data_IF_999459308057
#
_entry.id   IF_999459308057
#
_cell.length_a   1.000
_cell.length_b   1.000
_cell.length_c   1.000
_cell.angle_alpha   90.00
_cell.angle_beta   90.00
_cell.angle_gamma   90.00
#
_symmetry.space_group_name_H-M   'P 1'
#
loop_
_entity.id
_entity.type
_entity.pdbx_description
1 polymer ?
#
# COMPACT_ATOMS: atom_id res chain seq x y z
N UNK A 1 -0.69 -11.41 1.81
CA UNK A 1 -1.27 -11.11 0.65
C UNK A 1 -1.87 -9.51 0.43
N UNK A 2 -1.45 -8.24 0.15
CA UNK A 2 -1.41 -7.42 -0.04
C UNK A 2 -1.90 -7.07 -1.62
N UNK A 3 -3.09 -7.59 -2.04
CA UNK A 3 -2.82 -7.04 -3.56
C UNK A 3 -4.10 -6.20 -3.90
N UNK A 4 -4.02 -4.54 -3.65
CA UNK A 4 -5.08 -3.76 -4.53
C UNK A 4 -4.22 -2.41 -4.21
N UNK A 5 -4.15 -1.27 -5.48
CA UNK A 5 -4.31 -0.35 -5.41
C UNK A 5 -3.71 0.37 -6.68
N UNK A 6 -3.63 0.28 -7.87
CA UNK A 6 -3.03 1.10 -8.97
C UNK A 6 -3.78 1.74 -10.07
N UNK A 7 -5.00 0.23 -10.10
CA UNK A 7 -6.39 0.85 -11.21
C UNK A 7 -7.65 1.94 -11.02
N UNK A 8 -7.29 2.28 -9.54
CA UNK A 8 -8.24 3.42 -8.85
C UNK A 8 -7.87 4.64 -8.61
N UNK A 9 -6.97 5.52 -8.80
CA UNK A 9 -6.37 6.62 -8.55
C UNK A 9 -6.78 7.22 -9.54
N UNK A 10 -7.36 7.07 -10.83
CA UNK A 10 -8.00 8.18 -11.72
C UNK A 10 -9.30 8.37 -11.72
N UNK A 11 -10.07 7.29 -10.95
CA UNK A 11 -11.26 7.40 -10.61
C UNK A 11 -12.07 7.92 -9.65
N UNK A 12 -11.46 7.98 -8.33
CA UNK A 12 -11.17 8.14 -7.01
C UNK A 12 -11.76 9.09 -6.37
N UNK A 13 -11.33 10.79 -7.31
CA UNK A 13 -11.21 12.28 -6.75
C UNK A 13 -13.12 12.20 -7.04
N UNK A 14 -13.48 11.82 -7.16
CA UNK A 14 -15.19 11.56 -7.48
C UNK A 14 -15.88 10.52 -6.57
N UNK A 15 -15.35 10.19 -5.89
CA UNK A 15 -16.74 9.01 -4.82
C UNK A 15 -16.46 9.58 -3.96
N UNK A 16 -17.35 9.57 -3.01
CA UNK A 16 -17.84 9.78 -1.56
C UNK A 16 -17.24 8.45 -0.56
N UNK A 17 -17.75 8.88 0.42
CA UNK A 17 -16.74 7.85 1.51
C UNK A 17 -17.85 6.25 1.44
N UNK A 18 -19.12 6.64 1.06
CA UNK A 18 -19.52 5.59 0.73
C UNK A 18 -19.97 4.46 -0.04
N UNK A 19 -18.95 4.99 -0.99
CA UNK A 19 -18.40 4.62 -2.60
C UNK A 19 -17.45 3.48 -2.27
N UNK A 20 -16.38 4.29 -1.51
CA UNK A 20 -15.44 3.76 -0.73
C UNK A 20 -15.85 1.87 -0.23
N UNK A 21 -16.38 2.29 0.94
CA UNK A 21 -17.07 1.30 1.70
C UNK A 21 -17.95 0.03 0.88
N UNK A 22 -18.44 0.52 -0.23
CA UNK A 22 -19.51 -0.10 -1.04
C UNK A 22 -18.68 -1.26 -1.90
N UNK A 23 -16.64 -0.64 -2.42
CA UNK A 23 -15.65 -1.60 -3.39
C UNK A 23 -15.35 -2.24 -2.08
N UNK A 24 -14.50 -1.96 -0.97
CA UNK A 24 -14.07 -2.63 0.03
C UNK A 24 -14.91 -4.37 0.19
N UNK A 25 -16.68 -3.61 0.69
CA UNK A 25 -17.21 -5.19 0.45
C UNK A 25 -17.28 -5.70 -0.50
N UNK A 26 -16.92 -5.48 -1.46
CA UNK A 26 -16.92 -6.30 -2.83
C UNK A 26 -15.53 -7.06 -2.88
N UNK A 27 -14.30 -6.20 -2.58
CA UNK A 27 -12.78 -6.73 -3.01
C UNK A 27 -12.56 -7.03 -2.02
N UNK A 28 -12.56 -7.22 -1.15
CA UNK A 28 -12.23 -7.77 0.16
C UNK A 28 -12.34 -9.77 0.17
N UNK A 29 -14.02 -9.76 0.14
CA UNK A 29 -14.63 -11.30 -0.61
C UNK A 29 -13.86 -11.86 -1.79
N UNK A 30 -14.12 -10.93 -2.66
CA UNK A 30 -13.52 -11.61 -3.76
C UNK A 30 -12.03 -12.21 -3.63
N UNK A 31 -11.09 -11.51 -2.97
CA UNK A 31 -9.76 -11.93 -2.74
C UNK A 31 -9.45 -13.18 -1.61
N UNK A 32 -10.98 -13.36 -1.02
CA UNK A 32 -10.49 -14.31 -0.38
C UNK A 32 -10.12 -14.37 1.41
N UNK A 33 -10.10 -12.96 1.43
CA UNK A 33 -9.38 -12.94 2.88
C UNK A 33 -10.02 -13.17 4.05
N UNK A 34 -11.74 -13.09 3.61
CA UNK A 34 -12.93 -14.01 5.01
C UNK A 34 -12.13 -15.40 5.40
N UNK A 35 -12.07 -16.19 4.75
CA UNK A 35 -11.32 -17.33 5.06
C UNK A 35 -10.42 -17.36 5.74
N UNK A 36 -9.55 -16.54 5.78
CA UNK A 36 -8.04 -16.14 6.49
C UNK A 36 -8.18 -15.55 7.42
N UNK A 37 -8.94 -15.07 7.64
CA UNK A 37 -9.65 -13.98 9.00
C UNK A 37 -10.82 -15.71 9.98
N UNK A 38 -11.14 -16.61 9.55
CA UNK A 38 -12.02 -17.18 9.94
C UNK A 38 -10.61 -18.47 10.93
N UNK A 39 -9.78 -18.10 10.29
CA UNK A 39 -8.24 -19.44 10.59
C UNK A 39 -7.77 -18.37 11.28
N UNK A 40 -7.64 -16.98 12.15
CA UNK A 40 -7.18 -16.46 12.72
C UNK A 40 -5.75 -15.38 12.22
N UNK A 41 -6.24 -15.59 10.72
CA UNK A 41 -5.03 -14.48 9.81
C UNK A 41 -5.33 -13.17 9.73
N UNK A 42 -5.75 -12.32 10.51
CA UNK A 42 -6.04 -10.97 10.38
C UNK A 42 -5.23 -10.05 10.47
N UNK A 43 -3.57 -10.13 10.56
CA UNK A 43 -2.83 -9.05 10.02
C UNK A 43 -2.15 -8.62 12.09
N UNK A 44 -2.71 -9.82 12.96
CA UNK A 44 -2.40 -9.56 14.52
C UNK A 44 -1.06 -9.91 14.94
N UNK A 45 0.13 -8.66 15.42
CA UNK A 45 1.05 -8.92 15.67
C UNK A 45 2.33 -7.85 14.30
N UNK A 46 1.35 -7.57 13.40
CA UNK A 46 1.84 -7.25 11.82
C UNK A 46 2.12 -5.96 12.26
N UNK A 47 3.47 -5.42 11.62
CA UNK A 47 3.56 -3.92 11.04
C UNK A 47 3.90 -3.17 9.59
N UNK A 48 2.96 -2.71 8.76
CA UNK A 48 2.95 -2.37 7.88
C UNK A 48 3.24 -0.27 7.36
N UNK A 49 4.41 -0.57 7.11
CA UNK A 49 4.89 0.76 6.84
C UNK A 49 4.20 1.22 5.53
N UNK A 50 3.51 2.41 5.72
CA UNK A 50 2.55 3.03 4.28
C UNK A 50 3.42 3.92 3.82
N UNK A 51 3.94 4.17 3.12
CA UNK A 51 4.70 5.47 1.96
C UNK A 51 3.41 5.69 1.20
N UNK A 52 3.50 6.97 1.72
CA UNK A 52 2.28 7.88 0.78
C UNK A 52 2.18 9.11 1.37
N UNK A 53 0.91 9.93 1.05
CA UNK A 53 0.75 11.39 1.28
C UNK A 53 0.26 11.57 2.94
N UNK A 54 0.56 9.92 3.62
CA UNK A 54 0.43 10.67 5.23
C UNK A 54 -0.86 9.43 5.25
N UNK A 55 -1.62 9.42 6.42
CA UNK A 55 -2.56 8.50 7.37
C UNK A 55 -3.47 9.91 8.07
N UNK A 56 -5.01 10.05 7.82
CA UNK A 56 -5.87 10.25 8.09
C UNK A 56 -5.91 9.65 9.81
N UNK A 57 -5.32 9.31 10.79
CA UNK A 57 -5.62 8.24 12.28
C UNK A 57 -7.06 9.34 12.48
N UNK A 58 -7.23 10.16 12.63
CA UNK A 58 -8.77 10.91 13.12
C UNK A 58 -9.77 9.60 12.31
N UNK A 59 -9.54 9.26 11.25
CA UNK A 59 -10.49 8.15 10.66
C UNK A 59 -11.22 7.24 11.37
N UNK A 60 -12.56 7.01 11.45
CA UNK A 60 -13.33 6.07 13.03
C UNK A 60 -13.02 4.61 12.46
N UNK A 61 -12.43 4.21 11.31
CA UNK A 61 -12.10 2.86 10.71
C UNK A 61 -10.35 2.55 11.25
N UNK A 62 -9.94 4.06 11.83
CA UNK A 62 -8.06 3.83 11.94
C UNK A 62 -7.81 3.92 13.25
N UNK A 63 -9.10 4.17 14.07
CA UNK A 63 -8.51 4.50 16.07
C UNK A 63 -7.40 4.91 16.15
N UNK A 64 -7.12 6.16 15.85
CA UNK A 64 -5.96 6.95 16.38
C UNK A 64 -4.40 6.69 16.30
N UNK A 65 -3.88 7.84 16.89
CA UNK A 65 -2.08 7.71 16.88
C UNK A 65 -1.95 7.30 17.72
N UNK A 66 -0.86 6.37 17.85
CA UNK A 66 0.26 6.37 19.06
C UNK A 66 -0.01 4.49 19.69
N UNK A 67 1.02 4.16 20.74
CA UNK A 67 0.62 3.14 20.73
C UNK A 67 -0.34 1.99 20.82
N UNK A 68 -1.03 2.87 21.48
CA UNK A 68 -2.86 2.19 21.44
C UNK A 68 -3.59 2.23 20.22
N UNK A 69 -3.21 3.40 19.38
CA UNK A 69 -3.99 3.40 17.77
C UNK A 69 -3.98 2.57 17.22
N UNK A 70 -4.35 2.65 15.96
CA UNK A 70 -3.91 1.81 14.60
C UNK A 70 -2.82 2.38 14.47
N UNK A 71 -2.29 3.63 13.84
CA UNK A 71 -1.27 3.99 13.34
C UNK A 71 -0.38 4.64 14.47
N UNK A 72 0.51 3.29 14.68
CA UNK A 72 1.46 3.46 16.38
C UNK A 72 2.60 3.70 15.68
N UNK A 73 3.01 4.67 14.91
CA UNK A 73 4.29 5.49 14.18
C UNK A 73 4.67 6.11 12.98
N UNK A 74 5.51 6.50 12.63
CA UNK A 74 5.82 6.98 11.36
C UNK A 74 6.38 8.23 11.54
N UNK A 75 6.20 8.87 10.28
CA UNK A 75 6.96 10.24 10.33
C UNK A 75 6.68 11.27 8.92
N UNK A 76 6.66 12.72 9.02
CA UNK A 76 6.24 13.31 7.87
C UNK A 76 7.46 14.05 7.24
N UNK A 77 7.78 13.63 6.08
CA UNK A 77 9.25 13.86 5.58
C UNK A 77 9.33 15.13 4.73
N UNK A 78 8.09 15.50 4.76
CA UNK A 78 7.95 16.95 3.80
C UNK A 78 7.80 18.00 4.69
N UNK A 79 7.72 18.27 6.49
CA UNK A 79 7.36 19.10 7.08
C UNK A 79 8.17 18.61 8.37
N UNK A 80 9.13 17.77 7.80
CA UNK A 80 9.99 16.63 9.09
C UNK A 80 9.60 16.98 10.65
N UNK A 81 8.47 16.59 10.63
CA UNK A 81 7.64 16.87 11.80
C UNK A 81 6.62 14.89 12.39
N UNK A 82 5.87 15.06 13.71
CA UNK A 82 5.25 13.70 13.97
C UNK A 82 3.52 14.49 13.83
N UNK A 83 2.94 14.10 14.42
CA UNK A 83 2.38 12.86 13.19
C UNK A 83 2.35 13.28 11.38
N UNK A 84 2.21 12.20 11.38
CA UNK A 84 2.74 12.62 9.14
C UNK A 84 1.05 12.17 9.17
N UNK A 85 0.15 13.75 9.51
CA UNK A 85 -1.38 13.46 8.92
C UNK A 85 -1.52 13.73 7.02
N UNK A 86 -2.72 12.63 6.99
CA UNK A 86 -3.00 12.83 5.32
C UNK A 86 -3.59 14.21 5.49
N UNK A 87 -3.64 15.11 4.27
CA UNK A 87 -4.55 15.88 3.84
C UNK A 87 -4.63 15.79 2.31
N UNK A 88 -4.42 14.84 1.67
CA UNK A 88 -4.82 14.15 0.59
C UNK A 88 -6.21 13.30 0.58
N UNK A 89 -5.86 12.09 0.95
CA UNK A 89 -6.35 11.28 1.14
C UNK A 89 -6.34 9.61 0.58
N UNK A 90 -5.21 9.85 -0.38
CA UNK A 90 -4.45 9.15 -1.00
C UNK A 90 -4.14 7.81 -0.06
N UNK A 91 -3.16 8.54 1.12
CA UNK A 91 -2.32 7.13 1.99
C UNK A 91 -3.52 7.16 3.21
N UNK A 92 -4.33 7.73 3.19
CA UNK A 92 -5.54 7.10 3.96
C UNK A 92 -6.56 6.15 3.56
N UNK A 93 -6.71 6.27 2.14
CA UNK A 93 -7.44 5.08 1.38
C UNK A 93 -7.04 3.82 1.53
N UNK A 94 -5.44 4.09 1.00
CA UNK A 94 -4.23 2.75 1.32
C UNK A 94 -4.58 2.01 2.73
N UNK A 95 -4.48 3.01 3.71
CA UNK A 95 -4.18 2.76 4.74
C UNK A 95 -5.72 1.78 5.40
N UNK A 96 -6.60 2.17 5.07
CA UNK A 96 -8.03 1.80 4.90
C UNK A 96 -8.26 0.12 4.26
N UNK A 97 -8.43 0.10 3.05
CA UNK A 97 -7.37 -1.00 2.39
C UNK A 97 -6.47 -2.16 3.38
N UNK A 98 -5.83 -1.64 3.51
CA UNK A 98 -5.14 -2.63 4.25
C UNK A 98 -5.37 -3.03 5.89
N UNK A 99 -6.04 -2.13 6.69
CA UNK A 99 -6.46 -2.15 7.71
C UNK A 99 -7.46 -1.46 8.39
N UNK A 100 -8.29 -0.90 8.18
CA UNK A 100 -9.37 -0.50 8.68
C UNK A 100 -9.80 -1.89 9.44
N UNK A 101 -10.80 -1.19 10.58
CA UNK A 101 -11.49 -2.48 11.50
C UNK A 101 -12.64 -1.71 11.74
N UNK A 102 -13.43 -0.99 11.31
CA UNK A 102 -14.55 -0.26 11.60
C UNK A 102 -15.62 -0.42 11.45
N UNK A 103 -16.28 0.38 10.51
CA UNK A 103 -17.01 0.46 9.64
C UNK A 103 -16.85 -0.45 8.27
N UNK A 104 -16.05 -0.22 8.30
CA UNK A 104 -15.45 -0.27 6.74
C UNK A 104 -14.25 -1.56 6.95
N UNK A 105 -14.17 -2.77 6.36
CA UNK A 105 -12.98 -3.76 7.42
C UNK A 105 -11.91 -3.95 5.95
N UNK A 106 -10.58 -3.93 6.43
CA UNK A 106 -9.70 -4.12 5.49
C UNK A 106 -9.21 -4.78 5.34
N UNK A 107 -7.89 -5.61 4.39
CA UNK A 107 -7.54 -6.95 4.61
C UNK A 107 -7.26 -7.34 5.85
N UNK A 108 -6.59 -6.55 6.49
CA UNK A 108 -5.59 -7.15 7.61
C UNK A 108 -6.02 -6.37 8.51
N UNK A 109 -7.45 -6.28 9.29
CA UNK A 109 -8.05 -5.46 9.85
C UNK A 109 -7.17 -5.29 11.63
N UNK A 110 -6.47 -6.26 11.95
CA UNK A 110 -5.51 -6.23 13.23
C UNK A 110 -3.99 -5.99 12.96
N UNK A 111 -3.69 -5.84 12.22
CA UNK A 111 -2.64 -4.88 11.63
C UNK A 111 -2.31 -3.74 12.21
N UNK A 112 -1.29 -3.32 12.72
CA UNK A 112 -0.64 -1.63 12.98
C UNK A 112 -0.14 -1.49 11.50
N UNK A 113 -0.45 -0.07 11.88
CA UNK A 113 0.08 1.15 10.60
C UNK A 113 1.48 1.67 11.32
N UNK A 114 2.42 1.67 10.06
CA UNK A 114 3.67 3.13 10.08
C UNK A 114 3.25 4.07 8.55
N UNK A 115 3.13 5.06 9.22
CA UNK A 115 2.87 6.13 7.99
C UNK A 115 3.67 6.85 7.95
N UNK A 116 4.34 6.79 6.62
CA UNK A 116 5.27 7.81 5.92
C UNK A 116 5.03 8.72 4.71
N UNK A 117 4.73 10.29 5.48
CA UNK A 117 4.38 10.96 4.39
C UNK A 117 5.24 11.73 3.49
N UNK A 118 5.31 11.20 2.33
CA UNK A 118 6.98 11.78 1.03
C UNK A 118 6.03 12.40 0.08
N UNK A 119 4.76 12.72 0.07
CA UNK A 119 4.11 13.48 -0.82
C UNK A 119 2.77 14.07 -0.13
N UNK A 120 2.76 15.83 -0.77
CA UNK A 120 1.57 15.95 -0.25
C UNK A 120 -0.05 16.04 -1.22
N UNK A 121 0.83 15.68 -2.67
CA UNK A 121 -0.88 15.35 -4.00
C UNK A 121 -0.62 14.38 -4.29
N UNK A 122 0.14 13.17 -3.84
CA UNK A 122 0.09 11.95 -4.38
C UNK A 122 1.03 11.88 -5.77
N UNK A 123 1.50 13.05 -6.14
CA UNK A 123 2.14 12.97 -7.39
C UNK A 123 3.76 13.61 -7.50
N UNK A 124 4.82 14.02 -7.95
CA UNK A 124 5.88 14.26 -7.94
C UNK A 124 6.72 13.50 -6.68
N UNK A 125 6.91 12.77 -6.38
CA UNK A 125 7.53 12.66 -5.43
C UNK A 125 8.89 11.91 -5.15
N UNK A 126 9.63 12.64 -4.67
CA UNK A 126 11.00 12.58 -4.70
C UNK A 126 11.90 10.96 -4.20
N UNK A 127 12.91 10.40 -4.92
CA UNK A 127 13.33 9.24 -4.96
C UNK A 127 13.95 9.50 -3.74
N UNK A 128 14.76 10.59 -3.04
CA UNK A 128 15.22 10.92 -2.12
C UNK A 128 14.46 10.20 -0.89
N UNK A 129 13.32 11.17 -0.77
CA UNK A 129 12.13 10.52 0.27
C UNK A 129 11.97 9.80 0.56
N UNK A 130 11.77 9.02 -1.24
CA UNK A 130 11.03 7.61 -0.73
C UNK A 130 12.22 6.42 0.32
N UNK A 131 13.71 6.99 -0.12
CA UNK A 131 14.67 6.36 -0.06
C UNK A 131 14.73 6.14 1.84
N UNK A 132 14.80 7.57 2.05
CA UNK A 132 14.36 8.10 3.36
C UNK A 132 13.17 7.27 3.68
N UNK A 133 12.09 6.87 3.55
CA UNK A 133 11.18 6.52 4.35
C UNK A 133 11.23 4.98 4.50
N UNK A 134 11.93 4.34 3.63
CA UNK A 134 12.24 3.12 3.06
C UNK A 134 13.18 2.73 4.85
N UNK A 135 14.31 3.31 4.77
CA UNK A 135 15.06 3.41 5.99
C UNK A 135 14.61 3.46 7.20
N UNK A 136 13.83 4.48 7.51
CA UNK A 136 12.96 4.62 8.43
C UNK A 136 12.07 3.57 9.04
N UNK A 137 11.29 3.02 8.04
CA UNK A 137 10.65 1.39 8.25
C UNK A 137 11.18 0.61 8.52
N UNK A 138 12.19 0.38 7.95
CA UNK A 138 13.45 -0.81 8.39
C UNK A 138 13.46 -0.50 10.24
N UNK A 139 14.24 0.77 9.99
CA UNK A 139 14.34 1.10 11.68
C UNK A 139 13.53 0.77 12.63
N UNK A 140 11.85 1.36 12.33
CA UNK A 140 10.87 1.51 12.97
C UNK A 140 10.41 0.10 12.75
N UNK A 141 11.00 -1.21 12.35
CA UNK A 141 10.58 -2.64 12.31
C UNK A 141 9.56 -2.94 11.77
N UNK A 142 9.34 -2.22 10.96
CA UNK A 142 7.76 -2.99 9.66
C UNK A 142 8.04 -4.38 9.26
N UNK A 143 6.88 -5.17 9.20
CA UNK A 143 7.26 -6.28 8.71
C UNK A 143 6.72 -6.57 7.05
N UNK A 144 6.10 -5.52 6.83
CA UNK A 144 6.21 -4.92 5.19
C UNK A 144 6.09 -3.70 5.31
N UNK A 145 6.33 -3.26 3.78
CA UNK A 145 6.48 -1.66 3.50
C UNK A 145 5.49 -2.16 2.38
N UNK A 146 4.94 -0.87 2.10
CA UNK A 146 3.61 -0.66 0.74
C UNK A 146 3.96 0.66 0.25
N UNK A 147 4.03 0.79 -1.08
CA UNK A 147 4.76 1.91 -1.60
C UNK A 147 3.87 2.01 -2.33
N UNK A 148 2.87 2.96 -2.29
CA UNK A 148 1.60 2.84 -3.47
C UNK A 148 1.88 4.50 -4.51
N UNK A 149 3.09 4.47 -4.35
CA UNK A 149 3.77 5.79 -5.64
C UNK A 149 4.94 5.69 -6.14
N UNK A 150 5.25 6.57 -6.80
CA UNK A 150 6.92 5.97 -7.39
C UNK A 150 7.71 6.79 -8.44
N UNK A 151 8.53 7.17 -9.01
CA UNK A 151 8.92 7.46 -10.32
C UNK A 151 8.86 7.08 -11.34
N UNK A 152 8.76 7.90 -12.59
CA UNK A 152 8.82 7.29 -14.12
C UNK A 152 10.18 6.30 -14.01
N UNK A 153 10.83 6.64 -13.96
CA UNK A 153 12.31 6.23 -14.13
C UNK A 153 13.01 5.22 -13.49
N UNK A 154 13.71 4.19 -13.84
CA UNK A 154 14.87 3.57 -12.48
C UNK A 154 15.35 4.20 -11.36
N UNK A 155 15.24 4.10 -10.33
CA UNK A 155 16.19 4.71 -9.46
C UNK A 155 17.30 3.78 -8.68
N UNK A 156 18.24 3.31 -8.62
CA UNK A 156 19.18 2.75 -8.00
C UNK A 156 19.28 3.19 -6.64
N UNK A 157 18.55 4.19 -6.06
CA UNK A 157 18.43 4.62 -4.36
C UNK A 157 17.45 3.96 -3.99
N UNK A 158 16.25 3.83 -4.50
CA UNK A 158 15.11 3.17 -4.15
C UNK A 158 15.84 1.35 -4.25
N UNK A 159 16.28 1.03 -4.81
CA UNK A 159 16.52 -0.16 -5.28
C UNK A 159 17.49 -0.70 -4.63
N UNK A 160 18.22 -0.12 -3.78
CA UNK A 160 19.42 -0.40 -3.06
C UNK A 160 18.46 -0.37 -1.65
N UNK A 161 17.29 0.65 -1.43
CA UNK A 161 16.86 0.49 -0.04
C UNK A 161 16.25 -0.63 -0.18
N UNK A 162 15.33 -0.69 -1.16
CA UNK A 162 14.66 -1.97 -1.35
C UNK A 162 15.09 -3.45 -0.72
N UNK A 163 16.26 -3.59 -1.98
CA UNK A 163 17.15 -5.11 -1.62
C UNK A 163 17.93 -5.24 -0.08
N UNK A 164 17.90 -3.66 1.09
CA UNK A 164 18.04 -4.04 1.79
C UNK A 164 17.21 -4.29 2.94
N UNK A 165 16.01 -4.00 2.90
CA UNK A 165 14.96 -4.18 3.48
C UNK A 165 14.47 -5.60 3.25
N UNK A 166 14.94 -5.84 1.96
CA UNK A 166 14.73 -7.70 1.61
C UNK A 166 15.43 -8.46 2.41
N UNK A 167 16.83 -8.15 2.71
CA UNK A 167 17.87 -8.78 3.52
C UNK A 167 17.71 -8.43 5.20
N UNK A 168 16.40 -7.39 5.47
CA UNK A 168 15.85 -7.76 6.82
C UNK A 168 14.50 -8.78 6.65
N UNK A 169 14.55 -9.64 5.63
CA UNK A 169 13.05 -10.12 5.45
C UNK A 169 11.69 -9.50 5.62
N UNK A 170 12.09 -8.10 5.47
CA UNK A 170 10.97 -7.52 5.19
C UNK A 170 10.19 -7.25 3.88
N UNK A 171 8.59 -7.61 3.69
CA UNK A 171 7.91 -7.99 2.48
C UNK A 171 8.22 -6.28 1.62
N UNK A 172 8.46 -6.34 0.16
CA UNK A 172 7.98 -4.78 -0.33
C UNK A 172 7.18 -4.90 -1.06
N UNK A 173 6.12 -4.02 -1.00
CA UNK A 173 4.85 -4.08 -1.78
C UNK A 173 4.59 -3.28 -3.05
N UNK A 174 5.01 -2.92 -3.81
CA UNK A 174 5.10 -1.91 -4.83
C UNK A 174 3.69 -1.39 -5.73
N UNK A 175 3.18 -0.52 -6.38
CA UNK A 175 2.83 -0.38 -7.29
C UNK A 175 3.39 -0.33 -9.03
N UNK A 176 2.58 -1.06 -9.64
CA UNK A 176 3.29 -0.94 -11.19
C UNK A 176 3.01 0.45 -11.96
N UNK A 177 2.48 1.36 -11.59
CA UNK A 177 2.34 2.69 -12.13
C UNK A 177 0.36 2.74 -12.81
N UNK A 178 0.76 3.68 -13.70
CA UNK A 178 -0.80 4.16 -14.20
C UNK A 178 -0.21 4.79 -15.42
N UNK A 179 1.31 4.14 -16.49
CA UNK A 179 1.13 4.60 -17.79
C UNK A 179 0.97 2.97 -18.65
N UNK A 180 0.28 1.96 -18.02
CA UNK A 180 -0.03 0.74 -18.77
C UNK A 180 -0.95 1.37 -19.84
N UNK A 181 -1.36 0.18 -20.74
CA UNK A 181 -0.62 -1.10 -21.34
C UNK A 181 0.31 -0.84 -21.60
N UNK A 182 1.14 -0.45 -22.28
CA UNK A 182 2.46 -0.04 -22.97
C UNK A 182 3.33 -1.05 -22.63
N UNK A 183 4.62 -1.15 -22.89
CA UNK A 183 5.77 -2.22 -22.99
C UNK A 183 6.80 -0.59 -22.41
N UNK A 184 7.36 -1.52 -20.90
CA UNK A 184 7.93 -0.33 -20.56
C UNK A 184 7.40 0.83 -19.30
N UNK A 185 6.87 0.73 -19.01
CA UNK A 185 5.99 1.82 -18.36
C UNK A 185 6.20 1.72 -16.66
N UNK A 186 6.53 0.34 -16.43
CA UNK A 186 6.74 0.28 -14.89
C UNK A 186 8.24 1.12 -14.70
N UNK A 187 7.57 2.23 -13.32
CA UNK A 187 8.93 2.89 -13.17
C UNK A 187 9.26 2.01 -11.92
N UNK A 188 10.34 2.96 -11.34
CA UNK A 188 10.71 2.34 -9.61
C UNK A 188 9.74 3.54 -8.85
N UNK A 189 9.00 2.39 -7.73
CA UNK A 189 9.75 1.35 -7.23
C UNK A 189 9.90 -0.13 -7.70
N UNK A 190 8.56 0.35 -8.64
CA UNK A 190 7.99 -1.33 -9.22
C UNK A 190 8.71 -2.28 -10.20
N UNK A 191 9.65 -1.26 -10.65
CA UNK A 191 10.62 -2.66 -11.54
C UNK A 191 11.93 -3.28 -10.79
N UNK A 192 11.84 -3.08 -9.23
CA UNK A 192 12.83 -3.90 -8.18
C UNK A 192 12.29 -5.43 -8.82
N UNK A 193 13.23 -6.40 -8.43
CA UNK A 193 12.87 -7.73 -8.97
C UNK A 193 12.86 -8.23 -7.63
N UNK A 194 12.81 -7.71 -6.79
CA UNK A 194 12.54 -8.18 -5.36
C UNK A 194 11.54 -8.14 -4.18
N UNK A 195 11.21 -6.79 -5.25
CA UNK A 195 9.17 -6.19 -4.77
C UNK A 195 8.55 -7.26 -5.12
N UNK A 196 7.37 -7.09 -4.68
CA UNK A 196 5.63 -7.53 -5.01
C UNK A 196 5.59 -6.68 -5.89
N UNK A 197 5.07 -6.12 -7.26
CA UNK A 197 4.88 -4.87 -7.96
C UNK A 197 3.15 -5.63 -8.31
N UNK A 198 2.42 -5.23 -8.31
CA UNK A 198 1.23 -4.89 -8.06
C UNK A 198 0.53 -4.00 -9.60
N UNK A 199 0.00 -4.61 -10.41
CA UNK A 199 -0.79 -3.75 -11.52
C UNK A 199 -2.50 -4.21 -11.25
N UNK A 200 -3.23 -3.45 -12.03
CA UNK A 200 -4.61 -3.84 -12.26
C UNK A 200 -4.92 -4.36 -13.55
N UNK A 201 -5.65 -5.05 -14.05
CA UNK A 201 -6.32 -5.25 -15.08
C UNK A 201 -7.94 -5.04 -15.12
N UNK A 202 -8.53 -4.81 -16.36
CA UNK A 202 -9.90 -4.74 -16.42
C UNK A 202 -10.23 -6.41 -17.16
N UNK A 203 -11.12 -7.05 -16.78
CA UNK A 203 -12.29 -8.21 -16.88
C UNK A 203 -13.51 -7.49 -17.90
N UNK A 204 -13.72 -7.65 -18.89
CA UNK A 204 -14.27 -7.70 -20.03
C UNK A 204 -16.15 -8.07 -19.44
N UNK A 205 -16.33 -8.86 -18.50
CA UNK A 205 -17.60 -8.75 -17.94
C UNK A 205 -17.69 -8.49 -16.44
N UNK A 206 -16.61 -8.29 -15.68
CA UNK A 206 -16.35 -7.89 -14.84
C UNK A 206 -15.69 -6.94 -14.09
N UNK A 207 -15.79 -5.70 -13.54
CA UNK A 207 -14.25 -5.21 -13.18
C UNK A 207 -13.68 -5.72 -11.90
N UNK A 208 -12.64 -6.98 -12.22
CA UNK A 208 -12.00 -7.72 -11.62
C UNK A 208 -10.55 -7.15 -11.68
N UNK A 209 -9.76 -6.76 -10.48
CA UNK A 209 -8.47 -6.98 -10.06
C UNK A 209 -7.94 -8.21 -9.99
N UNK A 210 -7.03 -8.05 -11.14
CA UNK A 210 -6.45 -9.14 -11.39
C UNK A 210 -4.62 -9.22 -10.83
N UNK A 211 -4.12 -9.89 -9.81
CA UNK A 211 -3.33 -9.58 -9.29
C UNK A 211 -1.98 -10.79 -10.07
N UNK A 212 -1.05 -9.97 -10.50
CA UNK A 212 -0.07 -10.71 -10.93
C UNK A 212 1.14 -11.35 -10.21
N UNK A 213 1.80 -12.21 -9.77
CA UNK A 213 2.99 -12.49 -8.81
C UNK A 213 3.85 -12.75 -9.68
N UNK A 214 5.18 -12.06 -9.42
CA UNK A 214 6.10 -13.16 -10.18
C UNK A 214 7.41 -13.57 -9.28
N UNK A 215 7.19 -14.50 -9.15
CA UNK A 215 8.09 -15.56 -8.37
C UNK A 215 9.38 -16.02 -9.29
N UNK A 216 10.29 -15.63 -9.12
CA UNK A 216 11.55 -16.19 -9.96
C UNK A 216 11.72 -16.30 -11.21
N UNK A 217 10.84 -14.88 -11.88
CA UNK A 217 10.96 -14.70 -13.04
C UNK A 217 9.60 -15.76 -14.02
N UNK A 218 9.19 -16.46 -12.63
CA UNK A 218 7.55 -17.29 -13.43
C UNK A 218 6.52 -16.05 -12.90
N UNK A 219 5.50 -15.69 -13.72
CA UNK A 219 3.94 -15.15 -13.47
C UNK A 219 3.24 -16.09 -12.70
N UNK A 220 2.92 -15.83 -11.92
CA UNK A 220 1.56 -16.57 -11.28
C UNK A 220 0.51 -15.59 -11.10
N UNK A 221 -0.24 -16.03 -12.54
CA UNK A 221 -1.95 -14.88 -12.39
C UNK A 221 -2.65 -15.81 -11.09
N UNK A 222 -3.19 -15.31 -10.30
CA UNK A 222 -4.44 -15.27 -9.50
C UNK A 222 -5.29 -14.99 -10.10
N UNK A 223 -6.43 -16.08 -10.84
CA UNK A 223 -7.59 -15.85 -11.03
C UNK A 223 -8.50 -16.36 -9.81
N UNK A 224 -9.64 -15.73 -9.50
CA UNK A 224 -10.30 -15.72 -8.33
C UNK A 224 -11.68 -17.11 -9.20
N UNK A 225 -11.77 -17.54 -8.22
CA UNK A 225 -12.67 -18.67 -8.75
C UNK A 225 -14.03 -18.59 -8.64
#
# INVERSE_FOLDING_TARGET
MIVFFVGFILFQFLLSENEIQTYLERSVPYVGTEILRIDGIDGTGIKIAIIDTGVDFNHPDLFGWGPDGKVVGGYNFIQEDEPPLDTNGHGTQVAGVIAADGQAIGMAPKAKILAYKVSEDGEGVSAELITKAIEKAIEDGANIINISLGVNKTNAKIDRAINFALEKEIFVVTAAGNDGPGFKTIGSPGRNFGSVTVGATYNNLTSSLVATLEVDKKPYTVIPM
#
